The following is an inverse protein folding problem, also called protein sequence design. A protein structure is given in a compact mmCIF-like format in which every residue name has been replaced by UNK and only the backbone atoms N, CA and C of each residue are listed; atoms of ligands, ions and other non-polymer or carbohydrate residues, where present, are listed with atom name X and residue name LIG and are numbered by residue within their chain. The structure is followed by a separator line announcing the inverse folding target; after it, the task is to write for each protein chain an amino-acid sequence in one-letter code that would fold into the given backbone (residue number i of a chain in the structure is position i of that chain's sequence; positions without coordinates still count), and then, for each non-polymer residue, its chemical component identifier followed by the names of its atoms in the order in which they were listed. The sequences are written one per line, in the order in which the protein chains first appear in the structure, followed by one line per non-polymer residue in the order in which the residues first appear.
data_IF_212367201091
#
_entry.id   IF_212367201091
#
_cell.length_a   1.000
_cell.length_b   1.000
_cell.length_c   1.000
_cell.angle_alpha   90.00
_cell.angle_beta   90.00
_cell.angle_gamma   90.00
#
_symmetry.space_group_name_H-M   'P 1'
#
loop_
_entity.id
_entity.type
_entity.pdbx_description
1 polymer ?
#
# COMPACT_ATOMS: atom_id res chain seq x y z
N UNK A 1 10.13 27.17 -13.53
CA UNK A 1 9.37 25.54 -13.56
C UNK A 1 8.13 24.74 -14.49
N UNK A 2 7.65 26.15 -14.62
CA UNK A 2 5.86 26.07 -15.08
C UNK A 2 5.78 26.65 -16.69
N UNK A 3 6.58 27.22 -16.73
CA UNK A 3 7.60 28.00 -18.35
C UNK A 3 7.97 27.25 -18.56
N UNK A 4 9.10 26.26 -17.95
CA UNK A 4 9.76 25.39 -18.91
C UNK A 4 9.43 23.94 -19.01
N UNK A 5 8.24 23.67 -18.20
CA UNK A 5 7.05 22.57 -18.12
C UNK A 5 6.18 22.63 -19.47
N UNK A 6 5.70 23.93 -19.86
CA UNK A 6 4.66 24.78 -21.01
C UNK A 6 5.65 24.24 -21.74
N UNK A 7 7.16 24.69 -22.41
CA UNK A 7 7.58 24.79 -22.91
C UNK A 7 8.29 23.33 -23.92
N UNK A 8 8.84 22.32 -22.56
CA UNK A 8 8.81 20.94 -23.22
C UNK A 8 7.77 20.26 -23.24
N UNK A 9 6.56 20.75 -23.35
CA UNK A 9 5.32 20.07 -23.69
C UNK A 9 4.55 20.64 -24.93
N UNK A 10 5.22 21.92 -25.21
CA UNK A 10 5.25 22.33 -26.98
C UNK A 10 5.63 21.84 -27.90
N UNK A 11 6.99 21.57 -27.05
CA UNK A 11 8.46 21.07 -28.59
C UNK A 11 7.90 19.44 -28.34
N UNK A 12 7.23 18.26 -27.45
CA UNK A 12 7.63 17.12 -27.50
C UNK A 12 6.05 16.64 -27.77
N UNK A 13 6.34 15.41 -27.98
CA UNK A 13 4.70 14.60 -27.93
C UNK A 13 4.79 14.02 -26.96
N UNK A 14 3.36 14.43 -26.17
CA UNK A 14 3.33 14.28 -24.82
C UNK A 14 2.13 13.12 -24.58
N UNK A 15 2.43 12.19 -24.44
CA UNK A 15 1.62 10.91 -24.18
C UNK A 15 0.12 11.13 -23.72
N UNK A 16 -0.57 9.88 -23.77
CA UNK A 16 -2.14 10.36 -23.75
C UNK A 16 -2.20 10.13 -22.36
N UNK A 17 -2.76 10.81 -21.27
CA UNK A 17 -3.42 11.03 -19.91
C UNK A 17 -5.00 10.00 -19.75
N UNK A 18 -4.95 9.09 -18.90
CA UNK A 18 -6.47 8.27 -18.64
C UNK A 18 -5.88 8.11 -16.99
N UNK A 19 -7.50 8.76 -16.26
CA UNK A 19 -7.66 8.94 -14.83
C UNK A 19 -8.84 7.76 -15.23
N UNK A 20 -8.60 6.72 -14.16
CA UNK A 20 -9.07 5.16 -13.93
C UNK A 20 -9.79 5.61 -12.77
N UNK A 21 -10.97 5.25 -12.27
CA UNK A 21 -11.65 4.80 -10.74
C UNK A 21 -11.08 3.15 -10.45
N UNK A 22 -10.32 2.83 -9.59
CA UNK A 22 -10.34 1.62 -9.16
C UNK A 22 -9.45 1.38 -7.94
N UNK A 23 -9.31 0.09 -7.86
CA UNK A 23 -8.99 -0.44 -6.07
C UNK A 23 -7.44 -1.08 -6.09
N UNK A 24 -6.20 -0.25 -5.98
CA UNK A 24 -5.34 -1.03 -5.96
C UNK A 24 -4.97 -2.43 -5.31
N UNK A 25 -6.20 -2.93 -5.08
CA UNK A 25 -6.18 -4.22 -4.69
C UNK A 25 -7.04 -4.96 -5.54
N UNK A 26 -7.51 -4.43 -6.41
CA UNK A 26 -8.38 -5.04 -7.62
C UNK A 26 -7.77 -3.61 -9.03
N UNK A 27 -6.63 -4.06 -9.55
CA UNK A 27 -6.33 -3.37 -10.25
C UNK A 27 -7.24 -4.15 -12.02
N UNK A 28 -7.66 -3.48 -12.48
CA UNK A 28 -8.52 -3.33 -13.77
C UNK A 28 -7.17 -2.63 -14.85
N UNK A 29 -6.56 -3.23 -15.40
CA UNK A 29 -5.45 -2.99 -16.39
C UNK A 29 -6.42 -3.53 -18.15
N UNK A 30 -6.41 -2.53 -18.85
CA UNK A 30 -6.87 -2.79 -19.97
C UNK A 30 -5.88 -3.29 -20.89
N UNK A 31 -4.15 -3.69 -20.85
CA UNK A 31 -3.53 -3.62 -21.50
C UNK A 31 -2.00 -4.15 -20.42
N UNK A 32 -1.15 -4.64 -21.15
CA UNK A 32 0.01 -5.09 -19.96
C UNK A 32 0.83 -3.78 -19.84
N UNK A 33 1.67 -3.48 -18.71
CA UNK A 33 2.37 -2.24 -18.34
C UNK A 33 3.76 -2.21 -18.01
N UNK A 34 4.65 -1.25 -18.32
CA UNK A 34 5.96 -1.67 -18.51
C UNK A 34 6.42 -0.73 -17.25
N UNK A 35 5.59 0.05 -16.59
CA UNK A 35 6.03 0.77 -14.95
C UNK A 35 5.10 0.71 -14.56
N UNK A 36 5.47 0.26 -13.06
CA UNK A 36 4.09 0.84 -12.08
C UNK A 36 5.14 1.52 -11.49
N UNK A 37 4.22 2.91 -11.02
CA UNK A 37 4.82 3.53 -9.66
C UNK A 37 3.68 4.10 -8.69
N UNK A 38 4.26 3.91 -7.20
CA UNK A 38 3.44 4.35 -5.79
C UNK A 38 4.16 3.99 -4.65
N UNK A 39 3.18 4.84 -4.22
CA UNK A 39 3.40 5.32 -2.62
C UNK A 39 2.64 5.03 -1.73
N UNK A 40 2.53 3.82 -1.38
CA UNK A 40 1.61 3.43 -0.53
C UNK A 40 1.24 3.71 0.84
N UNK A 41 0.26 3.49 1.53
CA UNK A 41 -0.08 4.45 3.31
C UNK A 41 1.62 3.92 3.93
N UNK A 42 1.59 4.21 4.94
CA UNK A 42 2.72 4.10 5.50
C UNK A 42 1.86 3.21 6.77
N UNK A 43 2.43 2.40 7.30
CA UNK A 43 2.06 1.96 8.41
C UNK A 43 1.75 2.96 9.68
N UNK A 44 0.51 2.80 9.95
CA UNK A 44 -0.25 4.03 11.43
C UNK A 44 0.29 4.92 11.08
N UNK A 45 0.86 5.76 10.06
CA UNK A 45 1.24 7.17 9.87
C UNK A 45 -0.33 7.87 9.78
N UNK A 46 -1.03 7.65 8.98
CA UNK A 46 -2.17 8.66 8.81
C UNK A 46 -3.46 8.03 8.38
N UNK A 47 -4.69 8.74 8.86
CA UNK A 47 -5.67 8.72 9.01
C UNK A 47 -6.12 9.46 7.81
N UNK A 48 -6.15 8.76 6.26
CA UNK A 48 -6.60 9.67 5.36
C UNK A 48 -7.96 9.90 5.12
N UNK A 49 -9.00 9.17 5.40
CA UNK A 49 -10.05 9.25 6.10
C UNK A 49 -10.50 10.39 6.86
N UNK A 50 -9.54 10.35 7.48
CA UNK A 50 -9.99 11.60 8.61
C UNK A 50 -9.30 12.78 8.21
N UNK A 51 -7.95 13.18 7.46
CA UNK A 51 -7.06 14.07 7.32
C UNK A 51 -7.95 14.68 6.00
N UNK A 52 -8.43 13.57 4.88
CA UNK A 52 -9.24 14.38 3.63
C UNK A 52 -10.58 14.58 4.06
N UNK A 53 -11.07 14.57 4.66
CA UNK A 53 -12.81 14.42 5.20
C UNK A 53 -13.15 15.86 4.58
N UNK A 54 -12.81 16.73 4.86
CA UNK A 54 -12.91 18.30 4.70
C UNK A 54 -13.16 18.40 2.74
N UNK A 55 -12.16 17.94 2.31
CA UNK A 55 -12.20 18.05 0.65
C UNK A 55 -12.99 17.18 0.35
N UNK A 56 -13.04 16.26 0.83
CA UNK A 56 -13.98 15.24 -0.28
C UNK A 56 -15.26 15.58 0.40
N UNK A 57 -15.82 15.74 1.45
CA UNK A 57 -17.25 16.51 1.68
C UNK A 57 -17.25 17.87 0.74
N UNK A 58 -16.20 18.51 0.64
CA UNK A 58 -16.37 19.96 -0.33
C UNK A 58 -17.04 20.06 -1.75
N UNK A 59 -15.68 18.88 -1.89
CA UNK A 59 -15.91 18.04 -3.49
C UNK A 59 -16.89 17.43 -3.87
N UNK A 60 -18.18 16.21 -3.43
CA UNK A 60 -18.80 16.11 -3.17
C UNK A 60 -18.37 14.60 -3.22
N UNK A 61 -17.11 14.35 -2.87
CA UNK A 61 -16.58 12.80 -3.26
C UNK A 61 -16.98 11.53 -2.33
N UNK A 62 -17.51 12.65 -0.67
CA UNK A 62 -18.03 11.49 -0.12
C UNK A 62 -19.23 11.99 0.60
N UNK A 63 -19.92 11.13 1.39
CA UNK A 63 -20.80 11.68 2.51
C UNK A 63 -20.30 11.09 4.27
N UNK A 64 -20.93 11.74 5.03
CA UNK A 64 -20.09 11.47 6.63
C UNK A 64 -20.58 9.35 6.63
N UNK A 65 -21.60 9.31 5.86
CA UNK A 65 -21.92 7.90 6.18
C UNK A 65 -20.98 6.90 5.26
N UNK A 66 -20.49 7.66 4.32
CA UNK A 66 -19.54 6.37 2.72
C UNK A 66 -18.25 6.96 3.53
N UNK A 67 -17.89 7.91 4.49
CA UNK A 67 -16.47 7.94 4.60
C UNK A 67 -16.13 7.05 5.97
N UNK A 68 -16.93 6.57 7.23
CA UNK A 68 -17.26 6.13 7.92
C UNK A 68 -17.30 4.02 7.21
N UNK A 69 -17.55 4.34 6.45
CA UNK A 69 -17.16 2.72 5.92
C UNK A 69 -15.95 2.57 4.81
N UNK A 70 -15.64 3.24 3.93
CA UNK A 70 -14.50 3.56 3.27
C UNK A 70 -13.03 3.52 3.82
N UNK A 71 -12.94 4.41 5.42
CA UNK A 71 -12.49 4.33 6.56
C UNK A 71 -11.75 2.44 6.74
N UNK A 72 -12.79 1.21 6.71
CA UNK A 72 -12.34 -0.15 6.98
C UNK A 72 -11.50 -0.38 5.97
N UNK A 73 -11.75 -0.20 4.57
CA UNK A 73 -11.12 -0.55 3.47
C UNK A 73 -9.67 -0.18 2.90
N UNK A 74 -9.72 1.10 3.43
CA UNK A 74 -8.25 1.76 2.99
C UNK A 74 -7.06 0.95 3.80
N UNK A 75 -6.12 0.19 2.63
CA UNK A 75 -4.95 0.11 2.86
C UNK A 75 -3.60 0.85 4.04
N UNK A 76 -3.92 -0.09 5.35
CA UNK A 76 -3.46 0.26 6.63
C UNK A 76 -3.88 0.95 7.38
N UNK A 77 -5.38 0.91 6.84
CA UNK A 77 -6.30 1.20 8.31
C UNK A 77 -5.98 0.86 9.93
N UNK A 78 -6.64 1.82 10.74
CA UNK A 78 -6.47 1.65 12.05
C UNK A 78 -7.90 0.72 12.46
N UNK A 79 -9.15 0.78 11.38
CA UNK A 79 -10.16 0.05 12.06
C UNK A 79 -10.33 -1.44 11.77
N UNK A 80 -9.48 -1.83 12.86
CA UNK A 80 -9.42 -3.42 12.99
C UNK A 80 -10.53 -3.78 14.34
N UNK A 81 -11.45 -4.51 13.96
CA UNK A 81 -12.36 -4.97 14.81
C UNK A 81 -12.06 -6.80 15.24
N UNK A 82 -11.02 -6.28 16.91
CA UNK A 82 -10.58 -7.67 17.20
C UNK A 82 -11.43 -8.55 18.04
N UNK A 83 -12.89 -8.31 18.08
CA UNK A 83 -13.82 -9.52 18.55
C UNK A 83 -13.57 -10.62 17.17
N UNK A 84 -13.69 -10.34 15.88
CA UNK A 84 -13.71 -11.02 14.70
C UNK A 84 -12.28 -11.50 14.34
N UNK A 85 -11.33 -11.26 14.71
CA UNK A 85 -10.19 -11.70 14.03
C UNK A 85 -9.44 -12.85 15.08
N UNK A 86 -10.02 -12.91 16.16
CA UNK A 86 -10.06 -14.07 17.13
C UNK A 86 -9.92 -15.66 17.09
N UNK A 87 -11.29 -15.78 15.84
CA UNK A 87 -11.74 -17.00 15.88
C UNK A 87 -11.15 -18.06 14.29
N UNK A 88 -10.26 -16.91 13.82
CA UNK A 88 -9.81 -17.15 12.06
C UNK A 88 -9.10 -16.56 12.03
N UNK A 89 -7.61 -16.47 12.79
CA UNK A 89 -6.54 -16.21 12.32
C UNK A 89 -5.50 -16.28 11.54
N UNK A 90 -5.85 -16.34 10.00
CA UNK A 90 -4.97 -16.46 9.48
C UNK A 90 -3.30 -16.06 9.29
N UNK A 91 -2.42 -16.71 9.30
CA UNK A 91 -0.90 -16.43 9.69
C UNK A 91 -0.20 -16.48 8.49
N UNK A 92 -0.79 -16.89 7.57
CA UNK A 92 0.19 -17.91 6.33
C UNK A 92 1.03 -16.10 6.23
N UNK A 93 0.20 -15.42 5.93
CA UNK A 93 1.41 -13.93 5.57
C UNK A 93 2.58 -13.58 6.04
N UNK A 94 3.03 -14.16 7.85
CA UNK A 94 3.71 -14.17 8.46
C UNK A 94 5.24 -15.32 7.83
N UNK A 95 4.79 -16.23 7.51
CA UNK A 95 5.95 -16.92 7.15
C UNK A 95 6.29 -16.67 5.34
N UNK A 96 6.31 -15.76 4.78
CA UNK A 96 6.65 -14.88 3.59
C UNK A 96 7.79 -14.02 3.72
N UNK A 97 7.87 -13.61 5.38
CA UNK A 97 9.40 -12.94 5.88
C UNK A 97 9.46 -13.18 6.77
N UNK A 98 10.60 -13.59 7.72
CA UNK A 98 11.05 -13.72 8.75
C UNK A 98 11.01 -12.27 9.74
N UNK A 99 11.57 -11.56 8.87
CA UNK A 99 11.47 -10.35 9.54
C UNK A 99 10.31 -10.06 10.02
N UNK A 100 9.08 -9.94 9.02
CA UNK A 100 7.75 -9.82 9.29
C UNK A 100 7.36 -10.41 10.36
N UNK A 101 7.19 -11.87 10.47
CA UNK A 101 7.20 -12.87 11.57
C UNK A 101 8.12 -12.89 13.09
N UNK A 102 8.95 -11.74 13.07
CA UNK A 102 9.75 -11.81 13.91
C UNK A 102 9.01 -10.26 14.89
N UNK A 103 9.45 -9.42 13.74
CA UNK A 103 8.10 -7.79 14.46
C UNK A 103 6.96 -8.22 14.55
N UNK A 104 5.87 -8.77 13.86
CA UNK A 104 4.86 -9.33 14.54
C UNK A 104 4.90 -9.47 16.05
N UNK A 105 5.22 -10.84 16.32
CA UNK A 105 5.40 -11.49 17.79
C UNK A 105 5.94 -10.18 18.74
N UNK A 106 6.98 -9.46 18.51
CA UNK A 106 7.38 -8.84 19.44
C UNK A 106 6.57 -7.66 19.52
N UNK A 107 5.48 -7.03 18.71
CA UNK A 107 4.13 -5.99 18.83
C UNK A 107 3.52 -6.36 19.30
N UNK A 108 2.90 -7.94 19.15
CA UNK A 108 1.98 -8.68 19.78
C UNK A 108 1.94 -8.77 21.73
N UNK A 109 3.15 -8.89 21.93
CA UNK A 109 3.53 -8.84 23.28
C UNK A 109 3.32 -7.54 23.83
N UNK A 110 3.17 -6.57 23.32
CA UNK A 110 3.15 -5.25 24.10
C UNK A 110 1.58 -4.68 23.79
N UNK A 111 1.02 -5.06 22.42
CA UNK A 111 -0.16 -4.27 21.94
C UNK A 111 -0.57 -5.30 20.80
N UNK A 112 -1.33 -6.19 21.09
CA UNK A 112 -2.12 -7.03 20.20
C UNK A 112 -2.84 -6.38 18.71
N UNK A 113 -3.30 -5.21 19.27
CA UNK A 113 -4.29 -4.37 18.14
C UNK A 113 -3.13 -3.73 17.39
N UNK A 114 -2.29 -3.82 17.62
CA UNK A 114 -1.26 -3.00 16.22
C UNK A 114 -0.21 -3.92 15.77
N UNK A 115 0.07 -5.09 16.24
CA UNK A 115 0.36 -6.40 15.83
C UNK A 115 -0.54 -6.77 14.52
N UNK A 116 -2.26 -6.21 14.96
CA UNK A 116 -3.13 -7.00 13.82
C UNK A 116 -3.09 -5.91 12.74
N UNK A 117 -2.81 -4.43 13.32
CA UNK A 117 -2.92 -3.66 12.08
C UNK A 117 -1.23 -3.52 11.36
N UNK A 118 -0.57 -4.12 11.53
CA UNK A 118 0.59 -4.62 11.22
C UNK A 118 0.38 -5.55 9.44
N UNK A 119 0.25 -6.69 10.29
CA UNK A 119 -0.51 -7.62 9.56
C UNK A 119 -1.10 -7.74 8.55
N UNK A 120 -2.58 -6.75 9.04
CA UNK A 120 -3.36 -6.27 7.86
C UNK A 120 -2.76 -5.73 6.45
N UNK A 121 -1.59 -4.81 7.06
CA UNK A 121 -1.15 -3.75 6.27
C UNK A 121 0.08 -5.19 4.96
N UNK A 122 0.34 -5.87 5.50
CA UNK A 122 1.45 -6.74 4.49
C UNK A 122 0.44 -7.72 3.91
N UNK A 123 -0.58 -7.60 4.13
CA UNK A 123 -1.54 -8.54 3.75
C UNK A 123 -2.19 -7.55 2.18
N UNK A 124 -2.42 -6.38 2.57
CA UNK A 124 -2.75 -6.14 1.42
C UNK A 124 -1.76 -5.56 0.54
N UNK A 125 -0.70 -5.00 1.29
CA UNK A 125 0.91 -5.11 0.02
C UNK A 125 0.70 -6.19 -0.53
N UNK A 126 0.72 -7.72 0.31
CA UNK A 126 0.94 -8.91 -0.78
C UNK A 126 0.06 -9.21 -1.70
N UNK A 127 -1.53 -8.41 -1.58
CA UNK A 127 -2.83 -8.62 -2.98
C UNK A 127 -2.32 -7.77 -3.89
N UNK A 128 -1.41 -6.38 -3.42
CA UNK A 128 -1.35 -5.36 -4.42
C UNK A 128 -0.27 -5.93 -5.45
N UNK A 129 0.99 -6.59 -4.59
CA UNK A 129 2.28 -7.08 -5.32
C UNK A 129 1.89 -7.79 -6.62
N UNK A 130 0.72 -8.96 -6.14
CA UNK A 130 0.31 -10.14 -6.69
C UNK A 130 -0.55 -9.39 -8.03
N UNK A 131 -1.83 -8.27 -8.16
CA UNK A 131 -2.01 -7.32 -9.02
C UNK A 131 -1.34 -6.92 -9.57
N UNK A 132 -0.04 -6.17 -9.39
CA UNK A 132 0.75 -5.49 -10.29
C UNK A 132 1.70 -6.40 -11.01
N UNK A 133 2.05 -7.49 -10.46
CA UNK A 133 2.85 -8.89 -11.39
C UNK A 133 1.86 -9.52 -12.17
N UNK A 134 0.87 -9.21 -11.65
CA UNK A 134 -0.17 -9.83 -13.07
C UNK A 134 -0.59 -9.12 -14.09
N UNK A 135 -0.49 -7.55 -14.11
CA UNK A 135 -0.86 -6.77 -15.06
C UNK A 135 0.79 -5.90 -15.50
N UNK A 136 1.72 -6.19 -15.09
CA UNK A 136 2.99 -5.96 -15.88
C UNK A 136 3.41 -7.01 -16.52
N UNK A 137 4.48 -6.16 -17.66
CA UNK A 137 4.76 -6.93 -18.81
C UNK A 137 5.97 -7.68 -18.78
N UNK A 138 6.62 -8.78 -19.27
CA UNK A 138 7.35 -9.21 -19.06
C UNK A 138 8.73 -7.97 -19.29
N UNK A 139 9.63 -7.96 -18.11
CA UNK A 139 10.32 -7.13 -17.84
C UNK A 139 9.87 -5.71 -17.39
N UNK A 140 8.72 -5.61 -17.17
CA UNK A 140 8.07 -4.41 -15.96
C UNK A 140 8.30 -4.44 -15.35
N UNK A 141 8.87 -2.72 -14.60
CA UNK A 141 9.01 -2.79 -13.45
C UNK A 141 7.86 -1.71 -12.43
N UNK A 142 8.00 -2.21 -11.41
CA UNK A 142 7.13 -2.01 -9.99
C UNK A 142 8.31 -0.67 -9.10
N UNK A 143 7.97 0.50 -9.28
CA UNK A 143 8.62 1.38 -8.08
C UNK A 143 7.57 1.72 -7.24
N UNK A 144 8.17 1.06 -5.83
CA UNK A 144 7.69 1.56 -4.53
C UNK A 144 8.27 2.54 -3.63
N UNK A 145 7.71 3.31 -3.12
CA UNK A 145 8.23 4.36 -2.68
C UNK A 145 7.69 4.63 -1.03
N UNK A 146 8.45 3.97 0.10
CA UNK A 146 7.80 3.84 1.29
C UNK A 146 9.15 4.09 2.34
N UNK A 147 8.39 4.54 3.21
CA UNK A 147 9.14 4.89 4.82
C UNK A 147 9.01 3.75 5.62
N UNK A 148 10.44 3.46 6.95
CA UNK A 148 10.26 2.58 7.88
C UNK A 148 9.18 3.36 8.98
N UNK A 149 8.33 2.28 9.75
CA UNK A 149 7.73 2.63 10.78
C UNK A 149 8.15 2.51 11.88
N UNK A 150 7.72 3.26 13.25
CA UNK A 150 7.70 2.57 14.57
C UNK A 150 6.73 2.95 15.31
N UNK A 151 6.35 1.30 15.62
CA UNK A 151 5.52 0.98 16.26
C UNK A 151 5.74 0.58 17.87
N UNK A 152 5.45 0.58 18.71
CA UNK A 152 5.20 0.64 20.25
C UNK A 152 7.05 0.54 20.69
N UNK A 153 7.85 1.52 19.89
CA UNK A 153 9.17 1.44 19.95
C UNK A 153 10.06 0.71 18.84
N UNK A 154 9.47 -0.52 18.13
CA UNK A 154 9.49 -1.78 18.03
C UNK A 154 9.65 -1.08 15.60
N UNK A 155 10.96 -1.12 15.62
CA UNK A 155 11.38 -0.93 13.90
C UNK A 155 10.81 -1.67 13.04
N UNK A 156 9.94 -1.31 12.21
CA UNK A 156 9.12 -2.27 11.08
C UNK A 156 10.16 -1.85 9.88
N UNK A 157 10.94 -2.19 9.55
CA UNK A 157 11.79 -1.93 8.17
C UNK A 157 10.74 -2.68 7.15
N UNK A 158 9.97 -1.81 6.48
CA UNK A 158 8.24 -1.83 5.71
C UNK A 158 9.14 -2.51 4.50
N UNK A 159 9.91 -2.03 4.12
CA UNK A 159 10.69 -2.05 2.38
C UNK A 159 11.17 -3.23 2.06
N UNK A 160 12.32 -3.79 3.21
CA UNK A 160 12.73 -5.10 3.94
C UNK A 160 12.28 -5.90 3.16
N UNK A 161 11.09 -5.97 4.07
CA UNK A 161 9.45 -7.05 4.37
C UNK A 161 9.23 -7.02 2.78
N UNK A 162 8.53 -5.80 2.31
CA UNK A 162 8.05 -6.00 0.92
C UNK A 162 9.19 -6.65 0.15
N UNK A 163 10.42 -6.65 0.38
CA UNK A 163 11.67 -7.17 -0.84
C UNK A 163 10.82 -8.70 -0.27
N UNK A 164 10.80 -8.85 0.86
CA UNK A 164 10.95 -10.65 1.12
C UNK A 164 9.43 -10.57 0.50
N UNK A 165 8.44 -10.81 0.69
CA UNK A 165 7.15 -10.65 -0.09
C UNK A 165 7.07 -10.72 -1.64
N UNK A 166 7.76 -9.66 -2.12
CA UNK A 166 7.79 -9.42 -3.41
C UNK A 166 8.83 -10.68 -4.51
N UNK A 167 9.91 -10.98 -3.68
CA UNK A 167 10.61 -12.54 -3.86
C UNK A 167 9.48 -13.51 -3.99
N UNK A 168 8.54 -13.61 -3.20
CA UNK A 168 7.88 -14.96 -3.20
C UNK A 168 6.81 -14.68 -4.35
N UNK A 169 6.28 -14.00 -4.94
CA UNK A 169 5.50 -14.08 -5.51
C UNK A 169 6.31 -14.14 -7.23
N UNK A 170 7.67 -13.67 -6.99
CA UNK A 170 8.34 -13.76 -8.40
C UNK A 170 9.13 -12.41 -8.93
N UNK A 171 9.22 -11.38 -8.02
CA UNK A 171 9.82 -10.06 -8.28
C UNK A 171 11.11 -10.60 -8.25
N UNK A 172 12.22 -9.75 -9.04
CA UNK A 172 13.63 -9.73 -8.39
C UNK A 172 14.06 -8.29 -8.29
N UNK A 173 14.54 -7.99 -7.39
CA UNK A 173 15.33 -6.96 -6.88
C UNK A 173 16.11 -6.35 -7.45
N UNK A 174 15.96 -5.28 -8.02
CA UNK A 174 16.47 -4.50 -9.13
C UNK A 174 17.56 -3.43 -8.14
N UNK A 175 16.79 -2.61 -7.52
CA UNK A 175 17.49 -1.58 -6.59
C UNK A 175 16.82 -1.28 -5.66
N UNK A 176 17.65 -0.47 -4.47
CA UNK A 176 17.34 0.49 -3.47
C UNK A 176 17.78 1.62 -3.63
N UNK A 177 16.49 2.79 -2.98
CA UNK A 177 17.71 4.02 -1.97
C UNK A 177 16.70 3.91 -1.13
N UNK A 178 18.02 4.88 0.00
CA UNK A 178 17.94 5.20 0.92
C UNK A 178 18.01 6.45 1.20
#
# INVERSE_FOLDING_TARGET
YMEEFLNYTLSNKVGKVEILEGDALNIKANSKIDVAITSPPYINAFDYARTLRLENLWLGLDSEETIKDKKKSYVGTENITTKKVKSELDLSILELSKQLKEVYYDIEKIDQKRALIVKKFFEDMHKNLIEVYNVLAEGGKYCIVIGNSSIRKINVESWSIICDIARVIGFEIDTYFS
#
